data_IF_518095105655
#
_entry.id   IF_518095105655
#
_cell.length_a   1.000
_cell.length_b   1.000
_cell.length_c   1.000
_cell.angle_alpha   90.00
_cell.angle_beta   90.00
_cell.angle_gamma   90.00
#
_symmetry.space_group_name_H-M   'P 1'
#
loop_
_entity.id
_entity.type
_entity.pdbx_description
1 polymer ?
#
# COMPACT_ATOMS: atom_id res chain seq x y z
N UNK A 1 55.66 -70.95 85.74
CA UNK A 1 56.26 -70.41 84.94
C UNK A 1 55.40 -70.29 83.61
N UNK A 2 55.00 -68.83 83.21
CA UNK A 2 54.79 -69.02 81.65
C UNK A 2 53.14 -68.39 81.16
N UNK A 3 52.94 -67.27 81.61
CA UNK A 3 51.74 -66.71 80.13
C UNK A 3 51.90 -66.42 79.08
N UNK A 4 51.44 -67.11 77.83
CA UNK A 4 50.20 -65.59 76.98
C UNK A 4 49.23 -66.03 76.76
N UNK A 5 48.90 -64.82 77.23
CA UNK A 5 48.33 -63.62 76.21
C UNK A 5 46.77 -64.03 74.89
N UNK A 6 45.83 -63.41 75.07
CA UNK A 6 45.03 -63.04 74.38
C UNK A 6 44.17 -63.26 73.14
N UNK A 7 43.36 -63.24 73.31
CA UNK A 7 42.33 -63.12 72.25
C UNK A 7 40.93 -63.17 72.05
N UNK A 8 39.96 -61.75 72.54
CA UNK A 8 38.44 -61.82 72.50
C UNK A 8 37.75 -62.50 71.02
N UNK A 9 36.35 -62.80 70.74
CA UNK A 9 35.88 -63.34 69.86
C UNK A 9 35.51 -62.41 68.78
N UNK A 10 35.88 -61.85 67.88
CA UNK A 10 35.60 -60.97 66.50
C UNK A 10 33.77 -61.35 66.02
N UNK A 11 33.31 -59.92 66.26
CA UNK A 11 32.31 -59.37 65.71
C UNK A 11 31.78 -59.93 63.89
N UNK A 12 31.21 -60.38 63.76
CA UNK A 12 31.04 -61.01 62.09
C UNK A 12 30.57 -60.01 61.49
N UNK A 13 30.72 -59.46 60.46
CA UNK A 13 30.76 -57.87 59.62
C UNK A 13 29.11 -58.24 59.04
N UNK A 14 28.49 -57.33 58.99
CA UNK A 14 27.36 -56.85 58.49
C UNK A 14 27.50 -57.14 57.42
N UNK A 15 26.30 -57.96 56.13
CA UNK A 15 26.48 -58.09 55.20
C UNK A 15 25.25 -56.69 54.40
N UNK A 16 26.60 -56.12 54.45
CA UNK A 16 26.22 -54.72 53.67
C UNK A 16 25.65 -54.70 51.81
N UNK A 17 23.98 -54.81 51.97
CA UNK A 17 23.18 -54.62 50.92
C UNK A 17 23.49 -53.92 49.68
N UNK A 18 24.02 -54.27 48.80
CA UNK A 18 24.27 -53.34 47.50
C UNK A 18 22.85 -53.03 47.24
N UNK A 19 22.94 -51.92 47.01
CA UNK A 19 21.81 -50.83 46.28
C UNK A 19 22.32 -51.04 44.51
N UNK A 20 21.62 -51.56 43.86
CA UNK A 20 21.83 -51.62 42.07
C UNK A 20 21.98 -50.33 41.64
N UNK A 21 23.40 -49.82 41.48
CA UNK A 21 23.68 -49.05 40.46
C UNK A 21 22.82 -48.76 38.99
N UNK A 22 22.05 -47.71 38.95
CA UNK A 22 21.25 -47.30 38.40
C UNK A 22 22.19 -46.63 37.36
N UNK A 23 22.19 -46.85 36.02
CA UNK A 23 23.17 -46.77 35.38
C UNK A 23 22.82 -45.07 34.79
N UNK A 24 23.71 -43.83 35.49
CA UNK A 24 24.00 -42.49 36.03
C UNK A 24 24.00 -41.91 34.26
N UNK A 25 23.24 -42.25 32.86
CA UNK A 25 23.33 -41.73 31.59
C UNK A 25 22.18 -41.74 31.45
N UNK A 26 21.13 -40.65 31.73
CA UNK A 26 20.27 -40.44 30.62
C UNK A 26 20.39 -39.19 29.96
N UNK A 27 20.44 -39.31 28.82
CA UNK A 27 20.51 -37.84 28.04
C UNK A 27 19.27 -37.02 28.48
N UNK A 28 19.12 -35.82 29.06
CA UNK A 28 18.00 -35.46 29.23
C UNK A 28 17.98 -34.50 27.86
N UNK A 29 17.48 -35.35 26.88
CA UNK A 29 16.35 -34.67 25.91
C UNK A 29 16.25 -32.85 26.32
N UNK A 30 16.47 -32.03 25.26
CA UNK A 30 15.71 -30.60 25.65
C UNK A 30 14.67 -30.47 25.48
N UNK A 31 13.90 -30.51 26.32
CA UNK A 31 12.43 -30.50 26.50
C UNK A 31 12.10 -29.07 25.84
N UNK A 32 12.53 -29.41 24.42
CA UNK A 32 11.85 -28.64 23.63
C UNK A 32 10.30 -29.15 23.37
N UNK A 33 9.79 -27.57 23.70
CA UNK A 33 8.77 -27.11 23.93
C UNK A 33 7.83 -27.07 22.86
N UNK A 34 7.26 -28.05 22.52
CA UNK A 34 6.62 -28.41 21.15
C UNK A 34 5.31 -27.35 20.84
N UNK A 35 4.84 -26.91 22.00
CA UNK A 35 3.76 -25.66 22.19
C UNK A 35 4.04 -24.56 21.74
N UNK A 36 5.84 -24.10 22.25
CA UNK A 36 6.11 -22.81 21.99
C UNK A 36 6.80 -23.04 20.41
N UNK A 37 7.12 -23.92 19.92
CA UNK A 37 7.19 -24.29 18.26
C UNK A 37 6.53 -24.40 17.26
N UNK A 38 5.27 -24.77 17.95
CA UNK A 38 3.45 -24.83 17.92
C UNK A 38 3.19 -23.23 17.43
N UNK A 39 3.62 -22.51 18.27
CA UNK A 39 2.98 -21.03 18.46
C UNK A 39 3.55 -20.24 17.73
N UNK A 40 5.50 -20.40 17.34
CA UNK A 40 5.57 -19.50 16.96
C UNK A 40 5.42 -19.59 15.10
N UNK A 41 5.57 -21.17 14.67
CA UNK A 41 5.01 -21.35 13.19
C UNK A 41 3.29 -20.80 12.86
N UNK A 42 2.59 -21.16 14.36
CA UNK A 42 1.33 -20.50 13.77
C UNK A 42 1.18 -18.96 13.72
N UNK A 43 2.04 -18.58 14.54
CA UNK A 43 2.30 -16.91 14.07
C UNK A 43 2.73 -16.72 12.96
N UNK A 44 3.91 -17.49 12.58
CA UNK A 44 4.57 -17.09 11.23
C UNK A 44 3.59 -17.64 10.11
N UNK A 45 3.21 -18.06 10.05
CA UNK A 45 1.71 -18.45 9.05
C UNK A 45 0.78 -17.57 9.42
N UNK A 46 0.18 -16.71 10.48
CA UNK A 46 -0.68 -16.09 10.05
C UNK A 46 -0.49 -14.67 9.76
N UNK A 47 1.22 -14.31 9.57
CA UNK A 47 1.83 -13.31 9.54
C UNK A 47 2.25 -13.42 8.28
N UNK A 48 2.24 -14.54 7.69
CA UNK A 48 2.62 -14.86 6.23
C UNK A 48 1.48 -14.06 5.29
N UNK A 49 0.14 -15.39 5.92
CA UNK A 49 -1.19 -14.97 5.40
C UNK A 49 -1.71 -13.56 4.99
N UNK A 50 -1.57 -12.70 6.46
CA UNK A 50 -1.85 -10.83 6.45
C UNK A 50 -0.76 -10.48 5.35
N UNK A 51 0.45 -10.37 5.46
CA UNK A 51 1.35 -9.98 4.23
C UNK A 51 0.89 -10.28 2.60
N UNK A 52 0.72 -11.55 2.48
CA UNK A 52 -0.16 -12.14 1.34
C UNK A 52 -1.55 -11.33 1.11
N UNK A 53 -2.09 -10.76 2.28
CA UNK A 53 -3.79 -10.24 2.04
C UNK A 53 -3.11 -8.78 1.54
N UNK A 54 -2.39 -8.13 2.48
CA UNK A 54 -2.08 -6.94 1.99
C UNK A 54 -1.21 -6.33 0.75
N UNK A 55 -0.41 -7.45 0.30
CA UNK A 55 0.13 -7.61 -0.86
C UNK A 55 -1.18 -7.88 -2.08
N UNK A 56 -1.81 -8.18 -1.53
CA UNK A 56 -2.64 -8.79 -2.86
C UNK A 56 -4.01 -8.08 -3.34
N UNK A 57 -4.17 -7.41 -2.23
CA UNK A 57 -5.12 -6.30 -1.75
C UNK A 57 -4.27 -4.41 -2.58
N UNK A 58 -3.23 -4.63 -2.42
CA UNK A 58 -2.28 -3.66 -2.82
C UNK A 58 -2.44 -3.48 -4.15
N UNK A 59 -2.59 -4.70 -4.71
CA UNK A 59 -2.35 -5.08 -6.01
C UNK A 59 -3.54 -4.81 -6.73
N UNK A 60 -4.64 -5.68 -5.99
CA UNK A 60 -5.66 -4.91 -6.46
C UNK A 60 -6.41 -3.45 -6.41
N UNK A 61 -5.67 -2.90 -5.70
CA UNK A 61 -6.08 -1.25 -5.14
C UNK A 61 -5.02 -0.67 -7.34
N UNK A 62 -4.50 -0.96 -7.88
CA UNK A 62 -3.92 -1.15 -9.22
C UNK A 62 -4.40 -1.48 -10.27
N UNK A 63 -5.81 -1.98 -9.85
CA UNK A 63 -6.27 -2.66 -11.28
C UNK A 63 -7.66 -1.56 -11.38
N UNK A 64 -7.40 -1.11 -12.61
CA UNK A 64 -8.47 -0.10 -13.41
C UNK A 64 -9.72 -0.77 -13.03
N UNK A 65 -10.18 -2.09 -12.81
CA UNK A 65 -11.53 -2.09 -12.68
C UNK A 65 -12.22 -2.17 -11.44
N UNK A 66 -11.27 -1.72 -9.95
CA UNK A 66 -11.74 -1.62 -9.35
C UNK A 66 -12.03 -0.05 -8.62
N UNK A 67 -11.75 0.87 -9.41
CA UNK A 67 -12.19 2.55 -9.36
C UNK A 67 -11.97 2.96 -11.07
N UNK A 68 -12.90 2.53 -11.55
CA UNK A 68 -12.76 3.31 -13.05
C UNK A 68 -13.55 4.59 -12.97
N UNK A 69 -12.32 5.38 -14.03
CA UNK A 69 -12.66 6.97 -13.72
C UNK A 69 -13.81 7.02 -14.66
N UNK A 70 -14.79 7.43 -14.30
CA UNK A 70 -16.39 7.08 -15.09
C UNK A 70 -17.00 8.24 -15.02
N UNK A 71 -16.74 9.72 -14.58
CA UNK A 71 -17.19 11.39 -15.05
C UNK A 71 -15.86 11.94 -15.13
N UNK A 72 -15.72 12.76 -16.22
CA UNK A 72 -15.30 14.30 -16.11
C UNK A 72 -16.33 15.30 -16.13
N UNK A 73 -16.61 15.53 -14.58
CA UNK A 73 -17.29 16.81 -14.71
C UNK A 73 -16.50 18.19 -15.29
N UNK A 74 -17.43 18.88 -15.90
CA UNK A 74 -16.73 20.41 -16.79
C UNK A 74 -17.93 21.47 -16.46
N UNK A 75 -17.29 22.07 -15.28
CA UNK A 75 -18.09 23.28 -14.39
C UNK A 75 -17.43 24.44 -15.04
N UNK A 76 -18.45 25.11 -15.43
CA UNK A 76 -18.13 26.63 -16.15
C UNK A 76 -19.10 27.04 -16.71
N UNK A 77 -19.39 28.42 -17.07
CA UNK A 77 -20.35 29.05 -17.80
C UNK A 77 -19.59 29.12 -19.16
N UNK A 78 -20.10 28.92 -20.24
CA UNK A 78 -19.41 28.77 -21.56
C UNK A 78 -20.46 29.47 -21.85
N UNK A 79 -19.78 30.66 -22.77
CA UNK A 79 -21.06 31.52 -24.22
C UNK A 79 -20.24 31.09 -25.47
N UNK A 80 -18.94 30.94 -25.85
CA UNK A 80 -18.64 30.47 -27.00
C UNK A 80 -17.66 29.23 -27.11
N UNK A 81 -17.62 28.51 -25.78
CA UNK A 81 -17.00 27.02 -26.19
C UNK A 81 -18.40 25.87 -25.87
N UNK A 82 -18.38 25.24 -26.40
CA UNK A 82 -19.36 23.90 -26.01
C UNK A 82 -18.89 22.87 -25.29
N UNK A 83 -19.37 22.07 -24.81
CA UNK A 83 -18.86 21.16 -23.42
C UNK A 83 -18.36 20.04 -24.08
N UNK A 84 -18.52 19.38 -25.73
CA UNK A 84 -18.26 18.47 -26.19
C UNK A 84 -17.07 18.92 -26.92
N UNK A 85 -16.37 20.13 -27.30
CA UNK A 85 -15.14 20.71 -27.76
C UNK A 85 -14.11 20.60 -26.51
N UNK A 86 -14.75 20.70 -25.62
CA UNK A 86 -13.60 20.28 -24.05
C UNK A 86 -13.50 18.70 -23.80
N UNK A 87 -14.43 18.01 -23.83
CA UNK A 87 -14.80 16.89 -24.01
C UNK A 87 -13.75 16.16 -24.85
N UNK A 88 -13.71 16.64 -26.38
CA UNK A 88 -13.13 15.94 -27.24
C UNK A 88 -11.66 16.58 -27.52
N UNK A 89 -11.29 17.61 -26.90
CA UNK A 89 -9.96 17.94 -26.78
C UNK A 89 -9.05 17.13 -25.59
N UNK A 90 -9.73 16.77 -24.85
CA UNK A 90 -9.05 16.17 -23.20
C UNK A 90 -9.17 14.82 -23.15
N UNK A 91 -10.29 14.05 -24.29
CA UNK A 91 -10.01 12.58 -24.39
C UNK A 91 -8.95 11.80 -24.60
N UNK A 92 -7.98 12.47 -25.47
CA UNK A 92 -6.76 11.12 -25.86
C UNK A 92 -5.40 11.62 -24.55
N UNK A 93 -5.77 12.63 -23.56
CA UNK A 93 -5.15 12.99 -22.23
C UNK A 93 -5.96 12.07 -20.61
N UNK A 94 -7.13 11.87 -21.19
CA UNK A 94 -8.18 10.82 -20.19
C UNK A 94 -7.83 9.84 -20.17
N UNK A 95 -6.35 8.88 -20.29
CA UNK A 95 -6.23 7.64 -20.37
C UNK A 95 -5.51 7.10 -19.02
N UNK A 96 -5.88 5.66 -18.48
CA UNK A 96 -5.76 5.18 -17.19
C UNK A 96 -6.90 4.98 -16.41
N UNK A 97 -6.61 4.72 -15.32
CA UNK A 97 -7.32 4.92 -14.12
C UNK A 97 -7.38 6.38 -13.02
N UNK A 98 -8.02 5.88 -11.76
CA UNK A 98 -8.18 7.27 -11.10
C UNK A 98 -7.44 7.99 -10.65
N UNK A 99 -5.96 7.08 -10.00
CA UNK A 99 -4.77 7.02 -9.64
C UNK A 99 -3.35 7.42 -10.79
N UNK A 100 -4.18 6.39 -11.87
CA UNK A 100 -2.67 6.65 -13.11
C UNK A 100 -2.80 8.04 -14.28
N UNK A 101 -4.06 8.45 -14.35
CA UNK A 101 -4.61 9.66 -14.87
C UNK A 101 -3.69 10.54 -14.55
N UNK A 102 -3.00 11.18 -15.71
CA UNK A 102 -2.34 12.23 -15.88
C UNK A 102 -3.41 13.40 -15.69
N UNK A 103 -3.38 14.05 -14.59
CA UNK A 103 -4.12 15.18 -14.48
C UNK A 103 -3.49 16.71 -15.27
N UNK A 104 -2.08 16.61 -15.35
CA UNK A 104 -1.89 17.80 -15.74
C UNK A 104 -1.34 17.50 -17.40
N UNK A 105 -1.64 16.84 -18.17
CA UNK A 105 -2.01 15.90 -19.05
C UNK A 105 -3.25 16.80 -19.75
N UNK A 106 -4.28 16.66 -18.98
CA UNK A 106 -5.82 16.56 -19.26
C UNK A 106 -5.68 18.48 -18.97
N UNK A 107 -5.09 19.00 -17.93
CA UNK A 107 -5.25 20.39 -17.97
C UNK A 107 -4.43 21.05 -19.08
N UNK A 108 -3.05 20.30 -19.36
CA UNK A 108 -2.78 21.18 -20.70
C UNK A 108 -3.47 21.18 -21.82
N UNK A 109 -4.24 19.35 -22.06
CA UNK A 109 -5.11 19.69 -23.26
C UNK A 109 -6.12 20.38 -23.58
N UNK A 110 -6.71 20.79 -22.24
CA UNK A 110 -7.53 21.86 -22.29
C UNK A 110 -7.35 23.16 -22.02
N UNK A 111 -6.28 23.90 -22.12
CA UNK A 111 -5.55 24.67 -22.04
C UNK A 111 -5.18 25.33 -23.85
N UNK A 112 -5.00 24.36 -23.89
CA UNK A 112 -4.75 24.15 -25.78
C UNK A 112 -5.71 25.08 -27.09
N UNK A 113 -7.47 24.96 -26.18
CA UNK A 113 -8.31 25.47 -26.68
C UNK A 113 -8.20 27.13 -26.55
N UNK A 114 -8.19 28.11 -27.42
CA UNK A 114 -7.76 29.48 -27.06
C UNK A 114 -8.76 30.01 -27.06
N UNK A 115 -10.46 29.84 -26.41
CA UNK A 115 -11.36 30.92 -25.70
C UNK A 115 -10.99 29.74 -23.80
N UNK A 116 -10.23 28.89 -23.68
CA UNK A 116 -10.00 28.70 -22.44
C UNK A 116 -8.89 29.57 -22.05
N UNK A 117 -8.84 30.43 -21.20
CA UNK A 117 -8.42 31.65 -20.31
C UNK A 117 -7.65 30.94 -18.77
N UNK A 118 -8.31 29.29 -18.27
CA UNK A 118 -7.51 29.18 -17.21
C UNK A 118 -8.57 27.89 -17.06
N UNK A 119 -7.48 27.07 -16.69
CA UNK A 119 -8.25 25.09 -16.65
C UNK A 119 -7.53 24.89 -14.64
N UNK A 120 -8.64 24.53 -14.12
CA UNK A 120 -8.12 23.51 -12.97
C UNK A 120 -8.46 22.50 -13.02
N UNK A 121 -7.99 21.60 -12.92
CA UNK A 121 -8.41 19.94 -12.76
C UNK A 121 -7.89 19.43 -11.32
N UNK A 122 -8.97 18.58 -10.62
CA UNK A 122 -8.93 17.80 -9.81
C UNK A 122 -9.57 16.54 -9.78
N UNK A 123 -8.75 15.51 -8.95
CA UNK A 123 -9.32 14.32 -8.61
C UNK A 123 -10.62 14.85 -7.35
N UNK A 124 -11.76 14.29 -7.43
CA UNK A 124 -12.80 14.50 -7.02
C UNK A 124 -12.87 12.59 -6.19
N UNK A 125 -13.05 12.19 -5.06
CA UNK A 125 -13.02 10.81 -4.61
C UNK A 125 -15.04 10.74 -4.74
N UNK A 126 -15.16 9.51 -4.65
CA UNK A 126 -15.06 8.86 -5.41
C UNK A 126 -14.80 8.52 -6.74
N UNK A 127 -13.69 8.36 -7.49
CA UNK A 127 -13.50 8.28 -9.26
C UNK A 127 -13.75 9.07 -10.23
N UNK A 128 -14.12 10.15 -9.74
CA UNK A 128 -14.24 11.13 -10.80
C UNK A 128 -13.15 12.14 -11.08
N UNK A 129 -12.82 13.03 -11.96
CA UNK A 129 -11.92 13.96 -12.36
C UNK A 129 -12.78 15.14 -12.55
N UNK A 130 -12.53 16.33 -11.69
CA UNK A 130 -13.77 17.56 -11.49
C UNK A 130 -13.01 18.47 -12.62
N UNK A 131 -13.13 19.16 -13.52
CA UNK A 131 -12.50 19.97 -14.29
C UNK A 131 -13.62 21.41 -14.37
N UNK A 132 -12.56 22.62 -13.97
CA UNK A 132 -13.10 23.77 -13.71
C UNK A 132 -12.25 24.50 -14.62
N UNK A 133 -13.46 25.49 -15.98
CA UNK A 133 -12.81 25.87 -16.96
C UNK A 133 -13.31 26.92 -17.00
N UNK A 134 -12.37 28.31 -17.10
CA UNK A 134 -12.55 29.98 -17.19
C UNK A 134 -12.58 30.01 -19.05
N UNK A 135 -13.60 30.55 -19.14
CA UNK A 135 -13.64 30.86 -20.71
C UNK A 135 -13.00 32.51 -20.72
N UNK A 136 -12.54 32.82 -22.14
CA UNK A 136 -11.71 34.20 -22.41
C UNK A 136 -13.01 35.60 -22.67
N UNK A 137 -12.59 36.26 -21.73
CA UNK A 137 -13.71 37.46 -21.82
C UNK A 137 -13.39 38.34 -22.65
N UNK A 138 -13.48 38.41 -24.19
CA UNK A 138 -13.32 39.55 -25.15
C UNK A 138 -13.29 40.84 -25.05
N UNK A 139 -12.47 41.65 -24.85
CA UNK A 139 -12.66 43.50 -24.94
C UNK A 139 -12.83 43.99 -25.76
N UNK A 140 -11.57 43.46 -26.73
CA UNK A 140 -12.03 44.54 -28.10
C UNK A 140 -11.14 43.37 -29.34
N UNK A 141 -11.67 43.66 -30.73
CA UNK A 141 -10.24 42.75 -31.67
C UNK A 141 -9.12 43.62 -31.90
N UNK A 142 -8.36 42.65 -31.72
CA UNK A 142 -6.87 42.51 -32.03
C UNK A 142 -6.58 42.64 -33.78
N UNK A 143 -6.66 43.56 -34.33
CA UNK A 143 -5.92 42.98 -35.78
C UNK A 143 -7.54 42.71 -36.55
N UNK A 144 -7.19 41.75 -37.74
CA UNK A 144 -8.37 41.25 -38.06
C UNK A 144 -8.89 39.89 -37.84
N UNK A 145 -8.24 38.75 -37.42
CA UNK A 145 -8.27 37.65 -36.52
C UNK A 145 -8.21 37.44 -35.09
N UNK A 146 -7.79 38.30 -34.46
CA UNK A 146 -7.62 38.13 -33.05
C UNK A 146 -7.98 39.09 -32.25
N UNK A 147 -8.13 38.42 -30.76
CA UNK A 147 -8.84 39.18 -29.89
C UNK A 147 -8.21 39.48 -28.52
N UNK A 148 -8.17 40.72 -27.82
CA UNK A 148 -7.94 41.01 -26.63
C UNK A 148 -8.93 41.31 -25.74
N UNK A 149 -8.33 39.87 -24.02
CA UNK A 149 -9.33 39.70 -23.17
C UNK A 149 -8.61 40.86 -22.15
N UNK A 150 -9.95 40.97 -21.35
CA UNK A 150 -9.65 41.94 -19.72
C UNK A 150 -8.30 42.01 -19.24
N UNK A 151 -7.42 40.58 -19.74
CA UNK A 151 -6.25 41.07 -18.81
C UNK A 151 -5.04 41.66 -20.08
N UNK A 152 -5.44 41.63 -21.73
CA UNK A 152 -4.71 42.52 -22.13
C UNK A 152 -3.75 41.59 -23.18
N UNK A 153 -4.21 40.25 -22.91
CA UNK A 153 -4.01 38.78 -23.35
C UNK A 153 -4.29 38.63 -25.02
N UNK A 154 -3.62 38.62 -25.87
CA UNK A 154 -3.78 38.25 -27.34
C UNK A 154 -4.41 36.57 -27.21
N UNK A 155 -5.47 36.20 -27.99
CA UNK A 155 -5.99 34.70 -28.25
C UNK A 155 -6.47 34.97 -29.81
N UNK A 156 -6.55 34.33 -30.29
CA UNK A 156 -7.16 33.68 -31.95
C UNK A 156 -8.09 32.66 -31.41
N UNK A 157 -9.52 32.69 -31.56
CA UNK A 157 -10.05 31.32 -31.27
C UNK A 157 -10.49 30.65 -32.82
#
# INVERSE_FOLDING_TARGET
MGRPEVAGPRKRPAKRRAQPKTPAWRPRLPATDWHRVGRWSLSLLLFGVMASALLWGGVQLRNPAVLPLEVVRIDGRFSHLERDDIVQAVSDAVRGNFFTVDVEAVRDAALQLPWVERVSVRRVWPGTLDMKVEEQQPLARWGKTSLVNRRGEVFTP
#
